data_IF_040184567822
#
_entry.id   IF_040184567822
#
_cell.length_a   1.000
_cell.length_b   1.000
_cell.length_c   1.000
_cell.angle_alpha   90.00
_cell.angle_beta   90.00
_cell.angle_gamma   90.00
#
_symmetry.space_group_name_H-M   'P 1'
#
loop_
_entity.id
_entity.type
_entity.pdbx_description
1 polymer ?
#
# COMPACT_ATOMS: atom_id res chain seq x y z
N UNK A 1 5.69 -0.31 -15.31
CA UNK A 1 5.59 -0.08 -13.75
C UNK A 1 5.30 -1.51 -13.51
N UNK A 2 5.21 -2.47 -14.23
CA UNK A 2 4.75 -4.37 -14.34
C UNK A 2 6.22 -5.02 -13.98
N UNK A 3 7.24 -4.42 -14.75
CA UNK A 3 9.13 -5.30 -14.58
C UNK A 3 9.71 -4.58 -13.02
N UNK A 4 9.31 -3.10 -13.20
CA UNK A 4 9.99 -2.53 -11.62
C UNK A 4 9.58 -3.15 -10.36
N UNK A 5 7.80 -3.58 -10.05
CA UNK A 5 7.82 -4.72 -8.97
C UNK A 5 7.39 -6.35 -9.33
N UNK A 6 8.39 -6.83 -10.46
CA UNK A 6 8.12 -8.24 -11.06
C UNK A 6 9.36 -8.73 -10.43
N UNK A 7 8.69 -9.67 -9.31
CA UNK A 7 9.62 -10.41 -8.04
C UNK A 7 9.32 -10.04 -6.96
N UNK A 8 9.11 -8.40 -6.52
CA UNK A 8 8.82 -8.19 -5.45
C UNK A 8 7.85 -8.87 -4.45
N UNK A 9 7.24 -8.34 -3.60
CA UNK A 9 6.47 -8.02 -2.25
C UNK A 9 5.52 -7.24 -2.32
N UNK A 10 4.49 -7.24 -2.26
CA UNK A 10 3.81 -6.35 -2.43
C UNK A 10 3.29 -5.98 -0.66
N UNK A 11 3.57 -4.86 -0.28
CA UNK A 11 3.41 -4.85 0.88
C UNK A 11 2.04 -2.96 0.46
N UNK A 12 0.74 -3.45 1.32
CA UNK A 12 0.08 -2.23 0.59
C UNK A 12 -1.00 -2.25 1.86
N UNK A 13 -1.98 -0.94 2.02
CA UNK A 13 -2.20 -0.73 3.14
C UNK A 13 -3.70 -0.35 2.50
N UNK A 14 -4.66 -1.85 3.19
CA UNK A 14 -5.88 -1.92 2.58
C UNK A 14 -5.59 -2.30 0.93
N UNK A 15 -5.05 -3.44 0.84
CA UNK A 15 -4.66 -3.85 -0.64
C UNK A 15 -5.36 -3.99 -1.95
N UNK A 16 -6.80 -4.56 -1.60
CA UNK A 16 -8.06 -4.71 -1.99
C UNK A 16 -7.86 -3.31 -3.07
N UNK A 17 -8.15 -2.42 -2.59
CA UNK A 17 -8.05 -1.04 -3.39
C UNK A 17 -7.07 -0.63 -4.60
N UNK A 18 -5.65 -1.06 -3.98
CA UNK A 18 -4.66 -0.67 -4.95
C UNK A 18 -4.61 -1.76 -5.99
N UNK A 19 -4.80 -2.78 -5.65
CA UNK A 19 -4.83 -4.36 -6.49
C UNK A 19 -6.14 -3.85 -7.45
N UNK A 20 -7.27 -3.69 -7.34
CA UNK A 20 -8.69 -3.36 -7.99
C UNK A 20 -7.85 -2.31 -9.06
N UNK A 21 -7.34 -1.26 -8.73
CA UNK A 21 -6.82 0.27 -9.89
C UNK A 21 -6.25 -0.84 -11.02
N UNK A 22 -4.99 -1.40 -10.27
CA UNK A 22 -3.94 -2.47 -11.17
C UNK A 22 -4.29 -2.88 -12.00
N UNK A 23 -4.91 -3.92 -11.56
CA UNK A 23 -5.63 -5.14 -12.24
C UNK A 23 -6.86 -4.32 -13.72
N UNK A 24 -7.54 -3.51 -13.33
CA UNK A 24 -8.71 -2.49 -14.22
C UNK A 24 -7.74 -1.93 -15.15
N UNK A 25 -6.07 -1.08 -14.78
CA UNK A 25 -5.29 -0.37 -15.73
C UNK A 25 -4.42 -1.61 -16.79
N UNK A 26 -3.86 -2.74 -15.85
CA UNK A 26 -3.42 -3.90 -16.75
C UNK A 26 -4.60 -4.31 -17.71
N UNK A 27 -5.69 -4.08 -17.21
CA UNK A 27 -6.65 -5.10 -18.78
C UNK A 27 -6.71 -4.13 -19.65
N UNK A 28 -6.83 -2.59 -19.51
CA UNK A 28 -6.84 -1.68 -20.39
C UNK A 28 -5.71 -1.29 -21.54
N UNK A 29 -4.95 -1.74 -20.29
CA UNK A 29 -3.62 -1.33 -21.14
C UNK A 29 -3.14 -2.60 -22.21
N UNK A 30 -2.70 -2.25 -23.35
CA UNK A 30 -2.47 -3.42 -24.72
C UNK A 30 -1.11 -3.83 -24.34
N UNK A 31 -0.50 -4.00 -23.37
CA UNK A 31 0.49 -5.22 -22.97
C UNK A 31 0.13 -6.68 -23.48
N UNK A 32 0.44 -7.09 -24.87
CA UNK A 32 0.37 -8.17 -25.29
C UNK A 32 0.08 -9.86 -24.61
N UNK A 33 1.00 -9.47 -23.38
CA UNK A 33 0.77 -10.65 -22.51
C UNK A 33 0.44 -9.72 -20.98
N UNK A 34 -0.98 -9.61 -20.70
CA UNK A 34 -1.62 -9.92 -19.71
C UNK A 34 -1.37 -10.77 -18.87
N UNK A 35 -0.96 -10.53 -17.71
CA UNK A 35 -0.42 -11.95 -16.83
C UNK A 35 -1.50 -12.38 -16.09
N UNK A 36 -2.35 -12.07 -16.40
CA UNK A 36 -3.73 -12.16 -15.50
C UNK A 36 -3.35 -11.97 -14.19
N UNK A 37 -4.47 -11.67 -13.02
CA UNK A 37 -4.59 -11.15 -12.22
C UNK A 37 -3.34 -10.67 -11.30
N UNK A 38 -3.08 -9.10 -10.40
CA UNK A 38 -1.92 -9.01 -9.71
C UNK A 38 -2.46 -9.98 -8.91
N UNK A 39 -3.23 -10.40 -8.08
CA UNK A 39 -3.12 -11.30 -6.89
C UNK A 39 -2.61 -12.77 -7.01
N UNK A 40 -2.54 -13.08 -8.27
CA UNK A 40 -2.01 -14.55 -9.15
C UNK A 40 -0.88 -14.11 -9.30
N UNK A 41 -0.13 -12.93 -9.71
CA UNK A 41 1.17 -12.94 -9.73
C UNK A 41 2.07 -12.80 -9.00
N UNK A 42 2.02 -11.88 -7.84
CA UNK A 42 2.55 -11.41 -6.42
C UNK A 42 2.20 -12.12 -5.35
N UNK A 43 3.07 -12.01 -4.36
CA UNK A 43 2.70 -12.38 -2.94
C UNK A 43 2.15 -11.09 -2.46
N UNK A 44 1.21 -10.63 -1.60
CA UNK A 44 0.57 -9.74 -1.19
C UNK A 44 0.31 -9.58 0.44
N UNK A 45 1.04 -8.41 1.07
CA UNK A 45 0.99 -8.16 2.22
C UNK A 45 -0.47 -7.08 2.28
N UNK A 46 -1.37 -7.26 2.99
CA UNK A 46 -2.22 -6.67 3.56
C UNK A 46 -2.04 -5.73 5.33
N UNK A 47 -1.24 -4.58 4.90
CA UNK A 47 -1.04 -4.15 6.45
C UNK A 47 -1.64 -3.67 7.27
N UNK A 48 -3.48 -2.95 6.56
CA UNK A 48 -4.35 -2.92 7.59
C UNK A 48 -5.27 -4.39 7.91
N UNK A 49 -5.23 -5.65 7.41
CA UNK A 49 -5.14 -7.04 7.80
C UNK A 49 -4.22 -7.35 9.50
N UNK A 50 -2.97 -6.67 9.12
CA UNK A 50 -2.03 -7.40 9.74
C UNK A 50 -2.29 -5.88 11.24
N UNK A 51 -2.25 -4.78 11.14
CA UNK A 51 -2.96 -3.74 11.97
C UNK A 51 -4.24 -4.41 12.75
N UNK A 52 -4.90 -4.95 12.04
CA UNK A 52 -6.26 -5.16 12.74
C UNK A 52 -5.69 -6.69 13.32
N UNK A 53 -5.15 -7.26 13.47
CA UNK A 53 -4.29 -8.73 14.14
C UNK A 53 -4.10 -7.58 15.36
N UNK A 54 -2.84 -6.98 14.83
CA UNK A 54 -1.96 -6.40 16.51
C UNK A 54 -2.74 -5.44 17.15
N UNK A 55 -3.61 -4.54 16.35
CA UNK A 55 -4.22 -3.67 17.80
C UNK A 55 -6.55 -3.83 17.03
N UNK A 56 -6.77 -5.00 17.74
CA UNK A 56 -7.93 -5.81 17.79
C UNK A 56 -8.92 -4.06 18.05
N UNK A 57 -10.12 -3.85 17.39
CA UNK A 57 -11.14 -2.99 17.80
C UNK A 57 -10.56 -1.63 17.98
N UNK A 58 -9.53 -1.04 17.04
CA UNK A 58 -9.06 0.38 17.44
C UNK A 58 -9.07 0.62 15.91
N UNK A 59 -9.18 2.15 15.21
CA UNK A 59 -8.52 2.53 14.54
C UNK A 59 -7.14 2.20 14.07
N UNK A 60 -7.53 1.83 12.18
CA UNK A 60 -5.87 1.23 11.96
C UNK A 60 -5.38 2.06 10.59
N UNK A 61 -6.16 3.05 10.32
CA UNK A 61 -5.28 4.17 9.46
C UNK A 61 -3.96 4.65 9.59
N UNK A 62 -3.29 4.77 8.20
CA UNK A 62 -1.55 5.07 8.19
C UNK A 62 -1.75 6.29 9.18
N UNK A 63 -2.56 7.15 9.04
CA UNK A 63 -2.39 8.47 10.93
C UNK A 63 -2.37 7.34 11.84
N UNK A 64 -3.41 7.01 12.04
CA UNK A 64 -3.06 6.05 13.21
C UNK A 64 -1.98 5.32 14.15
N UNK A 65 -2.04 4.73 13.18
CA UNK A 65 -0.72 3.83 13.21
C UNK A 65 0.72 4.74 13.46
N UNK A 66 0.78 5.86 12.84
CA UNK A 66 1.97 6.94 12.78
C UNK A 66 1.56 7.09 14.21
N UNK A 67 0.97 7.79 14.51
CA UNK A 67 0.74 8.27 15.56
C UNK A 67 0.82 7.59 17.20
N UNK A 68 0.50 6.03 16.53
CA UNK A 68 0.29 5.28 17.87
C UNK A 68 2.06 4.64 17.76
N UNK A 69 3.05 4.29 16.58
CA UNK A 69 4.55 4.21 16.68
C UNK A 69 5.25 4.94 16.84
N UNK A 70 4.98 6.93 17.50
CA UNK A 70 5.26 7.66 17.95
C UNK A 70 6.37 7.94 15.91
N UNK A 71 5.80 8.04 15.17
CA UNK A 71 6.60 8.05 13.30
C UNK A 71 6.59 9.84 13.45
N UNK A 72 7.12 10.39 13.77
CA UNK A 72 7.10 11.80 13.77
C UNK A 72 8.38 12.70 13.10
N UNK A 73 9.05 12.15 12.51
CA UNK A 73 10.16 12.27 11.86
C UNK A 73 10.12 12.59 9.76
N UNK A 74 9.00 13.00 9.72
CA UNK A 74 8.74 13.05 8.13
C UNK A 74 8.77 14.64 8.26
N UNK A 75 9.37 15.15 7.93
CA UNK A 75 9.31 16.75 8.28
C UNK A 75 8.03 17.49 7.61
N UNK A 76 7.15 17.09 7.31
CA UNK A 76 5.75 17.44 6.09
C UNK A 76 4.69 16.43 6.91
N UNK A 77 4.46 16.08 8.10
CA UNK A 77 3.35 15.81 8.57
C UNK A 77 2.48 16.57 8.41
N UNK A 78 2.71 18.01 8.65
CA UNK A 78 1.59 19.16 8.96
C UNK A 78 1.17 19.90 7.24
N UNK A 79 2.67 19.42 6.44
CA UNK A 79 1.91 19.45 4.99
C UNK A 79 1.07 18.22 4.34
N UNK A 80 0.59 17.15 5.00
CA UNK A 80 0.04 16.49 4.43
C UNK A 80 -1.44 16.42 3.43
N UNK A 81 -1.37 18.34 3.42
CA UNK A 81 -2.46 18.45 2.72
C UNK A 81 -2.55 18.06 1.25
N UNK A 82 -1.26 17.34 0.90
CA UNK A 82 -1.23 16.37 -0.73
C UNK A 82 -1.01 15.17 -0.30
N UNK A 83 -1.64 14.05 -0.18
CA UNK A 83 -1.39 12.69 0.12
C UNK A 83 -0.96 12.36 -1.13
N UNK A 84 0.54 12.49 -1.37
CA UNK A 84 1.11 11.84 -2.12
C UNK A 84 1.31 10.27 -2.46
N UNK A 85 0.88 9.93 -3.30
CA UNK A 85 1.47 7.99 -2.85
C UNK A 85 2.48 7.80 -2.14
N UNK A 86 3.87 8.62 -2.56
CA UNK A 86 4.93 8.31 -2.78
C UNK A 86 5.07 8.73 -0.95
N UNK A 87 4.52 9.63 -0.50
CA UNK A 87 4.34 9.48 0.84
C UNK A 87 3.85 8.70 1.17
N UNK A 88 2.80 8.63 1.64
CA UNK A 88 1.95 7.25 2.38
C UNK A 88 2.98 5.92 1.82
N UNK A 89 3.93 5.46 0.76
CA UNK A 89 4.62 4.67 0.60
C UNK A 89 5.49 4.88 1.50
N UNK A 90 6.11 5.34 1.58
CA UNK A 90 7.40 5.77 2.68
C UNK A 90 6.85 5.51 4.31
N UNK A 91 5.54 6.67 4.48
CA UNK A 91 5.19 6.08 5.68
C UNK A 91 4.91 4.76 5.87
N UNK A 92 3.96 4.23 4.86
CA UNK A 92 3.97 2.57 5.42
C UNK A 92 4.97 1.65 5.43
N UNK A 93 6.24 2.08 4.52
CA UNK A 93 7.74 1.34 5.07
C UNK A 93 8.22 1.31 6.80
N UNK A 94 7.72 2.97 6.77
CA UNK A 94 8.23 3.08 8.34
C UNK A 94 7.21 2.18 9.41
N UNK A 95 6.15 1.84 8.83
CA UNK A 95 5.24 1.11 9.77
C UNK A 95 5.08 -0.04 10.22
N UNK A 96 5.44 -0.65 9.11
CA UNK A 96 6.06 -2.25 8.43
C UNK A 96 7.13 -2.54 9.25
#
# INVERSE_FOLDING_TARGET
>A
FWKFIKGSELIMHNAEFDIGFLDYEFSICTIKNHKGPVKRSFKIIDTLKLARKIHPGQRNSIDKLCKRYNIDNIDNIDNRHLHGALLDAEILAEIY
#
